data_IF_864212180183
#
_entry.id   IF_864212180183
#
_cell.length_a   1.000
_cell.length_b   1.000
_cell.length_c   1.000
_cell.angle_alpha   90.00
_cell.angle_beta   90.00
_cell.angle_gamma   90.00
#
_symmetry.space_group_name_H-M   'P 1'
#
loop_
_entity.id
_entity.type
_entity.pdbx_description
1 polymer ?
#
# COMPACT_ATOMS: atom_id res chain seq x y z
N UNK A 1 -11.30 19.95 -5.57
CA UNK A 1 -11.14 20.71 -6.05
C UNK A 1 -9.74 21.55 -5.01
N UNK A 2 -9.96 21.29 -3.87
CA UNK A 2 -9.14 21.42 -2.70
C UNK A 2 -8.23 20.24 -2.50
N UNK A 3 -8.14 18.94 -2.77
CA UNK A 3 -7.76 18.12 -2.55
C UNK A 3 -6.40 17.82 -4.08
N UNK A 4 -6.96 18.35 -4.84
CA UNK A 4 -6.25 17.91 -5.74
C UNK A 4 -5.48 19.12 -6.51
N UNK A 5 -6.09 20.52 -6.75
CA UNK A 5 -5.45 21.11 -7.06
C UNK A 5 -4.76 22.40 -5.98
N UNK A 6 -5.82 22.43 -5.29
CA UNK A 6 -4.62 23.11 -4.02
C UNK A 6 -3.57 23.03 -3.24
N UNK A 7 -4.04 21.13 -2.36
CA UNK A 7 -3.61 20.12 -2.44
C UNK A 7 -1.99 20.58 -3.11
N UNK A 8 -2.16 19.96 -4.55
CA UNK A 8 -0.82 19.78 -5.33
C UNK A 8 0.08 21.15 -5.27
N UNK A 9 -0.73 22.30 -5.39
CA UNK A 9 -0.12 23.67 -5.34
C UNK A 9 0.85 23.79 -3.70
N UNK A 10 0.41 23.85 -2.94
CA UNK A 10 0.53 23.72 -1.33
C UNK A 10 1.71 22.82 -1.51
N UNK A 11 1.32 21.38 -1.60
CA UNK A 11 2.97 20.63 -1.75
C UNK A 11 3.71 20.77 -2.31
N UNK A 12 3.72 21.10 -3.43
CA UNK A 12 4.98 22.16 -4.41
C UNK A 12 5.75 23.02 -3.66
N UNK A 13 5.00 24.26 -3.15
CA UNK A 13 5.71 25.50 -2.59
C UNK A 13 6.07 24.73 -1.00
N UNK A 14 6.19 23.88 -0.50
CA UNK A 14 6.19 22.91 1.22
C UNK A 14 7.71 22.45 0.26
N UNK A 15 7.42 21.72 -0.55
CA UNK A 15 8.48 20.98 -1.37
C UNK A 15 9.69 21.35 -1.14
N UNK A 16 9.60 22.98 -1.55
CA UNK A 16 10.68 23.68 -2.44
C UNK A 16 11.24 24.70 -1.17
N UNK A 17 10.66 25.15 -0.65
CA UNK A 17 10.63 25.75 1.06
C UNK A 17 11.60 25.32 1.86
N UNK A 18 11.54 23.58 1.70
CA UNK A 18 11.90 22.66 3.10
C UNK A 18 12.74 21.28 2.41
N UNK A 19 13.10 21.50 1.16
CA UNK A 19 13.69 20.89 0.56
C UNK A 19 13.57 19.12 0.73
N UNK A 20 12.39 19.24 0.79
CA UNK A 20 11.51 17.76 0.69
C UNK A 20 10.71 17.18 -0.08
N UNK A 21 10.61 15.74 -0.08
CA UNK A 21 9.32 15.47 -0.93
C UNK A 21 7.94 15.51 0.43
N UNK A 22 6.63 16.05 -0.36
CA UNK A 22 5.34 16.02 0.02
C UNK A 22 4.81 15.15 -0.29
N UNK A 23 4.34 13.85 0.26
CA UNK A 23 3.90 12.90 -0.54
C UNK A 23 2.10 13.51 -0.57
N UNK A 24 1.70 12.95 -1.91
CA UNK A 24 -0.10 12.99 -2.17
C UNK A 24 -0.88 12.43 -1.41
N UNK A 25 -0.50 11.15 -0.86
CA UNK A 25 -1.00 9.70 0.13
C UNK A 25 -0.33 9.73 1.10
N UNK A 26 -0.63 9.49 2.40
CA UNK A 26 0.05 8.73 3.87
C UNK A 26 -0.79 7.24 3.68
N UNK A 27 0.53 6.00 3.93
CA UNK A 27 0.11 5.34 4.05
C UNK A 27 0.10 5.01 5.45
N UNK A 28 -1.21 4.51 6.16
CA UNK A 28 -0.71 4.24 7.84
C UNK A 28 -1.65 3.14 7.71
N UNK A 29 -1.01 2.69 9.21
CA UNK A 29 -1.17 1.23 10.04
C UNK A 29 -2.19 1.84 11.55
N UNK A 30 -3.69 2.02 11.06
CA UNK A 30 -4.38 2.29 12.81
C UNK A 30 -3.88 1.20 13.48
N UNK A 31 -3.94 -0.07 13.36
CA UNK A 31 -3.32 -1.26 14.30
C UNK A 31 -2.44 -2.44 13.17
N UNK A 32 -1.41 -3.13 13.97
CA UNK A 32 -0.96 -4.11 13.61
C UNK A 32 -1.29 -5.24 13.92
N UNK A 33 -2.93 -5.74 15.43
CA UNK A 33 -3.33 -6.03 15.75
C UNK A 33 -4.21 -6.86 13.63
N UNK A 34 -4.34 -8.23 13.19
CA UNK A 34 -5.21 -8.70 12.45
C UNK A 34 -6.50 -9.98 13.23
N UNK A 35 -7.47 -10.09 12.58
CA UNK A 35 -7.92 -11.07 12.92
C UNK A 35 -7.72 -12.46 11.45
N UNK A 36 -6.69 -12.80 11.31
CA UNK A 36 -6.10 -13.44 10.20
C UNK A 36 -4.58 -13.63 10.14
N UNK A 37 -3.97 -14.29 10.23
CA UNK A 37 -2.47 -15.06 9.62
C UNK A 37 -2.40 -15.29 8.47
N UNK A 38 -2.21 -14.81 7.52
CA UNK A 38 -2.02 -15.10 6.45
C UNK A 38 -0.22 -15.40 5.92
N UNK A 39 -0.15 -16.57 5.24
CA UNK A 39 1.38 -17.21 4.87
C UNK A 39 2.11 -15.90 3.94
N UNK A 40 3.24 -15.27 4.64
CA UNK A 40 4.00 -14.51 3.89
C UNK A 40 3.15 -12.94 4.09
N UNK A 41 2.39 -12.91 5.04
CA UNK A 41 2.10 -11.56 5.23
C UNK A 41 3.01 -10.14 5.69
N UNK A 42 3.48 -9.35 4.82
CA UNK A 42 4.54 -7.88 5.43
C UNK A 42 4.63 -7.29 6.43
N UNK A 43 3.15 -7.32 6.76
CA UNK A 43 3.08 -6.79 8.60
C UNK A 43 3.12 -8.01 9.79
N UNK A 44 3.85 -9.11 8.96
CA UNK A 44 3.39 -9.87 10.56
C UNK A 44 4.75 -9.20 11.35
N UNK A 45 5.88 -8.64 10.42
CA UNK A 45 7.15 -8.31 11.51
C UNK A 45 6.97 -7.02 12.46
N UNK A 46 5.39 -6.76 12.24
CA UNK A 46 5.01 -5.79 13.48
C UNK A 46 4.84 -5.78 14.49
N UNK A 47 4.23 -7.28 14.70
CA UNK A 47 3.78 -8.13 15.94
C UNK A 47 2.37 -8.07 16.57
N UNK A 48 1.75 -8.19 15.53
CA UNK A 48 0.19 -7.77 16.16
C UNK A 48 -0.32 -6.80 17.40
N UNK A 49 0.65 -6.30 17.99
CA UNK A 49 0.06 -5.57 19.49
C UNK A 49 0.27 -4.14 19.44
N UNK A 50 1.17 -3.67 18.18
CA UNK A 50 1.30 -2.26 18.11
C UNK A 50 -0.72 -1.28 17.42
N UNK A 51 -1.15 -0.26 18.02
CA UNK A 51 -1.85 0.63 17.68
C UNK A 51 -1.64 1.90 17.86
N UNK A 52 -1.98 2.59 16.71
CA UNK A 52 -2.20 4.44 16.55
C UNK A 52 -3.11 4.62 17.65
N UNK A 53 -2.84 5.34 18.53
CA UNK A 53 -3.74 6.56 19.05
C UNK A 53 -4.88 6.98 17.94
N UNK A 54 -6.36 7.45 18.66
CA UNK A 54 -6.97 8.55 17.51
C UNK A 54 -6.47 9.92 17.32
N UNK A 55 -6.20 10.50 17.94
CA UNK A 55 -5.16 12.08 18.40
C UNK A 55 -4.52 11.57 17.66
N UNK A 56 -3.00 10.65 17.54
CA UNK A 56 -1.96 10.66 17.01
C UNK A 56 -2.88 10.70 15.30
N UNK A 57 -3.27 10.07 14.92
CA UNK A 57 -3.60 9.69 13.44
C UNK A 57 -4.45 10.90 13.14
N UNK A 58 -5.36 11.75 13.98
CA UNK A 58 -5.89 12.94 13.69
C UNK A 58 -5.10 14.18 13.73
N UNK A 59 -3.95 14.45 14.33
CA UNK A 59 -2.81 15.28 14.49
C UNK A 59 -1.95 14.68 13.17
N UNK A 60 -1.33 13.65 12.73
CA UNK A 60 -1.10 13.81 11.38
C UNK A 60 -1.53 13.97 10.49
N UNK A 61 -2.52 13.74 9.73
CA UNK A 61 -3.66 14.18 9.47
C UNK A 61 -3.94 15.45 8.97
N UNK A 62 -3.94 16.12 10.30
CA UNK A 62 -4.08 17.64 10.77
C UNK A 62 -3.10 18.55 9.85
N UNK A 63 -1.50 17.91 10.40
CA UNK A 63 -0.30 18.05 9.60
C UNK A 63 -0.59 18.35 8.16
N UNK A 64 -0.47 17.08 7.83
CA UNK A 64 -0.33 16.90 6.45
C UNK A 64 -1.52 17.34 5.48
N UNK A 65 -2.21 17.74 5.97
CA UNK A 65 -3.40 18.77 5.06
C UNK A 65 -2.73 20.04 4.80
N UNK A 66 -2.01 20.59 6.06
CA UNK A 66 -1.84 21.91 6.05
C UNK A 66 -0.06 21.84 5.37
N UNK A 67 0.25 20.77 4.70
CA UNK A 67 1.45 20.59 3.77
C UNK A 67 1.06 20.14 2.42
N UNK A 68 -0.45 20.36 2.15
CA UNK A 68 -0.93 19.45 1.34
C UNK A 68 -1.22 18.08 0.80
N UNK A 69 -1.49 17.63 1.57
CA UNK A 69 -1.50 15.66 1.40
C UNK A 69 -2.85 15.37 1.88
N UNK A 70 -3.77 14.98 1.13
CA UNK A 70 -5.29 14.92 1.10
C UNK A 70 -5.95 13.71 0.83
N UNK A 71 -4.60 12.62 0.70
CA UNK A 71 -5.28 10.95 1.06
C UNK A 71 -4.92 10.57 1.71
N UNK A 72 -5.26 9.46 2.54
CA UNK A 72 -5.24 8.60 3.68
C UNK A 72 -5.43 7.44 3.19
N UNK A 73 -4.93 6.05 3.45
CA UNK A 73 -4.75 4.76 2.38
C UNK A 73 -4.58 4.25 4.24
N UNK A 74 -5.37 3.29 4.60
CA UNK A 74 -5.34 2.31 6.04
C UNK A 74 -4.66 0.85 5.66
N UNK A 75 -3.89 0.97 6.31
CA UNK A 75 -3.19 -0.84 6.30
C UNK A 75 -2.88 -1.73 7.33
N UNK A 76 -2.04 -2.17 7.19
CA UNK A 76 -1.12 -2.91 8.60
C UNK A 76 -1.65 -4.24 8.47
N UNK A 77 -2.17 -4.64 10.27
CA UNK A 77 -2.62 -5.81 10.06
C UNK A 77 -3.84 -5.82 9.61
N UNK A 78 -5.02 -5.64 10.15
CA UNK A 78 -6.47 -5.45 9.88
C UNK A 78 -7.13 -3.78 9.81
N UNK A 79 -7.10 -3.07 9.15
CA UNK A 79 -7.57 -1.88 9.62
C UNK A 79 -8.91 -1.63 10.20
N UNK A 80 -9.65 -2.38 9.25
CA UNK A 80 -11.50 -2.57 10.26
C UNK A 80 -11.64 -2.82 11.18
N UNK A 81 -10.51 -3.15 11.98
CA UNK A 81 -10.34 -3.43 13.55
C UNK A 81 -10.57 -1.77 14.04
N UNK A 82 -10.32 -1.24 13.66
CA UNK A 82 -10.24 0.32 13.83
C UNK A 82 -11.41 1.10 13.34
N UNK A 83 -12.34 0.39 12.53
CA UNK A 83 -13.22 0.89 11.64
C UNK A 83 -13.96 2.17 12.54
N UNK A 84 -14.54 2.13 13.57
CA UNK A 84 -14.99 3.02 14.78
C UNK A 84 -14.25 4.58 14.37
N UNK A 85 -12.99 4.45 14.45
CA UNK A 85 -11.63 5.44 14.92
C UNK A 85 -11.95 5.68 13.08
N UNK A 86 -11.86 4.91 12.17
CA UNK A 86 -11.65 5.32 10.34
C UNK A 86 -12.78 6.09 10.27
N UNK A 87 -14.12 5.76 10.51
CA UNK A 87 -15.32 6.68 10.53
C UNK A 87 -15.11 8.01 11.28
N UNK A 88 -14.46 7.86 12.13
CA UNK A 88 -14.24 9.38 13.35
C UNK A 88 -13.35 10.25 12.09
N UNK A 89 -12.16 9.59 11.95
CA UNK A 89 -11.42 10.55 11.66
C UNK A 89 -11.99 11.25 9.88
N UNK A 90 -12.49 10.16 9.07
CA UNK A 90 -13.56 10.14 7.92
C UNK A 90 -14.26 11.60 8.07
N UNK A 91 -15.33 11.93 9.07
CA UNK A 91 -16.47 12.64 9.40
C UNK A 91 -15.50 14.07 9.92
N UNK A 92 -14.16 13.88 10.70
CA UNK A 92 -13.22 15.16 10.63
C UNK A 92 -12.39 15.77 9.80
N UNK A 93 -12.04 14.73 8.56
CA UNK A 93 -11.30 15.28 7.90
C UNK A 93 -11.78 15.16 6.33
N UNK A 94 -13.44 15.84 5.93
CA UNK A 94 -14.32 16.02 5.09
C UNK A 94 -13.72 16.67 3.86
N UNK A 95 -12.69 16.92 3.90
CA UNK A 95 -11.76 17.16 2.53
C UNK A 95 -10.55 16.24 2.36
N UNK A 96 -10.68 15.45 2.71
CA UNK A 96 -9.80 14.29 2.64
C UNK A 96 -10.59 12.74 2.00
N UNK A 97 -9.65 12.32 1.40
CA UNK A 97 -9.96 11.04 0.47
C UNK A 97 -9.60 9.74 1.15
N UNK A 98 -10.44 8.94 1.58
CA UNK A 98 -9.58 7.81 2.27
C UNK A 98 -9.98 6.53 1.59
N UNK A 99 -8.94 5.12 1.77
CA UNK A 99 -8.92 4.09 1.51
C UNK A 99 -8.64 3.39 2.30
N UNK A 100 -8.23 1.94 2.41
CA UNK A 100 -8.55 1.14 2.94
C UNK A 100 -8.33 -0.08 2.16
N UNK A 101 -7.43 -1.40 2.65
CA UNK A 101 -6.99 -2.44 1.85
C UNK A 101 -7.02 -2.91 3.08
N UNK A 102 -8.31 -4.10 3.00
CA UNK A 102 -8.78 -4.99 3.94
C UNK A 102 -9.39 -6.22 3.60
N UNK A 103 -9.00 -6.92 4.38
CA UNK A 103 -9.37 -8.85 4.78
C UNK A 103 -11.00 -8.98 3.97
N UNK A 104 -11.92 -7.84 4.24
CA UNK A 104 -13.25 -7.94 3.84
C UNK A 104 -14.09 -8.38 5.36
N UNK A 105 -13.72 -9.30 6.04
CA UNK A 105 -14.47 -10.25 7.18
C UNK A 105 -15.13 -9.18 8.00
N UNK A 106 -14.68 -8.44 8.03
CA UNK A 106 -15.23 -7.03 8.90
C UNK A 106 -16.15 -6.12 8.26
N UNK A 107 -17.18 -5.99 7.17
CA UNK A 107 -17.65 -5.44 5.93
C UNK A 107 -19.24 -6.05 6.38
N UNK A 108 -19.15 -4.92 7.10
CA UNK A 108 -21.13 -5.69 7.65
C UNK A 108 -22.34 -4.50 7.54
N UNK A 109 -23.09 -4.55 7.50
CA UNK A 109 -24.61 -3.65 7.06
C UNK A 109 -24.50 -2.03 7.80
N UNK A 110 -24.40 -2.34 9.09
CA UNK A 110 -23.60 -0.92 10.03
C UNK A 110 -22.50 -0.46 8.85
N UNK A 111 -21.63 -1.06 8.91
CA UNK A 111 -20.33 -0.26 8.21
C UNK A 111 -20.39 0.17 7.08
N UNK A 112 -21.57 -0.54 6.13
CA UNK A 112 -21.94 -0.05 5.10
C UNK A 112 -22.51 1.16 5.11
N UNK A 113 -23.46 1.08 5.97
CA UNK A 113 -24.09 2.47 6.31
C UNK A 113 -23.75 3.55 6.65
N UNK A 114 -22.20 3.69 7.72
CA UNK A 114 -21.35 4.60 7.72
C UNK A 114 -20.42 4.74 6.74
N UNK A 115 -20.14 4.09 5.55
CA UNK A 115 -19.29 4.61 4.36
C UNK A 115 -20.38 5.41 3.58
N UNK A 116 -21.64 4.92 3.24
CA UNK A 116 -22.56 5.88 2.83
C UNK A 116 -22.76 7.43 3.34
N UNK A 117 -22.71 7.27 4.96
CA UNK A 117 -22.99 8.55 5.37
C UNK A 117 -21.77 9.58 5.75
N UNK A 118 -20.57 8.73 5.76
CA UNK A 118 -19.58 10.07 5.41
C UNK A 118 -18.63 10.51 4.11
N UNK A 119 -19.14 9.25 3.18
CA UNK A 119 -19.18 9.46 1.92
C UNK A 119 -17.63 10.32 0.97
N UNK A 120 -16.66 9.30 1.81
CA UNK A 120 -15.11 10.27 1.44
C UNK A 120 -14.26 8.81 1.55
N UNK A 121 -14.76 7.29 1.86
CA UNK A 121 -13.85 6.02 2.44
C UNK A 121 -14.61 5.23 1.60
N UNK A 122 -13.79 4.22 0.98
CA UNK A 122 -13.76 3.46 0.21
C UNK A 122 -12.88 2.35 0.20
N UNK A 123 -12.97 1.07 -0.31
CA UNK A 123 -12.39 -0.60 0.17
C UNK A 123 -11.60 -1.09 -1.36
N UNK A 124 -10.78 -1.37 -0.75
CA UNK A 124 -10.18 -2.98 -1.51
C UNK A 124 -9.94 -4.31 -0.64
N UNK A 125 -10.73 -5.25 -1.28
CA UNK A 125 -10.93 -6.03 -0.72
C UNK A 125 -9.66 -7.05 -1.20
N UNK A 126 -9.03 -7.84 0.06
CA UNK A 126 -7.75 -8.63 -0.56
C UNK A 126 -8.03 -9.78 -1.44
N UNK A 127 -7.49 -10.96 -2.02
CA UNK A 127 -7.99 -11.61 -2.94
C UNK A 127 -7.16 -11.88 -3.54
N UNK A 128 -6.34 -13.18 -3.71
CA UNK A 128 -5.80 -13.65 -4.21
C UNK A 128 -5.62 -14.73 -5.88
N UNK A 129 -6.88 -14.47 -6.12
CA UNK A 129 -7.18 -15.55 -7.26
C UNK A 129 -8.33 -16.28 -6.29
N UNK A 130 -8.70 -17.42 -7.54
CA UNK A 130 -9.78 -18.32 -6.80
C UNK A 130 -9.87 -18.93 -5.44
N UNK A 131 -10.56 -19.85 -5.30
CA UNK A 131 -10.43 -20.35 -3.64
C UNK A 131 -9.33 -21.20 -3.13
N UNK A 132 -9.05 -22.07 -4.27
CA UNK A 132 -7.38 -22.95 -4.06
C UNK A 132 -6.49 -21.67 -3.57
N UNK A 133 -6.36 -20.88 -4.19
CA UNK A 133 -4.87 -19.92 -4.17
C UNK A 133 -5.11 -18.69 -3.25
N UNK A 134 -6.76 -18.66 -2.90
CA UNK A 134 -6.99 -17.29 -1.96
C UNK A 134 -7.33 -17.90 -1.00
N UNK A 135 -7.74 -19.28 -0.78
CA UNK A 135 -7.90 -20.20 0.64
C UNK A 135 -6.32 -20.58 1.21
N UNK A 136 -5.42 -20.71 0.34
CA UNK A 136 -3.70 -21.66 0.47
C UNK A 136 -3.61 -20.66 1.36
N UNK A 137 -3.52 -19.35 0.99
CA UNK A 137 -2.88 -18.01 1.94
C UNK A 137 -3.51 -17.49 2.82
N UNK A 138 -4.33 -17.34 2.56
CA UNK A 138 -5.31 -16.50 3.77
C UNK A 138 -6.03 -17.52 4.83
N UNK A 139 -6.40 -19.12 4.60
CA UNK A 139 -7.29 -19.90 5.01
C UNK A 139 -8.08 -20.14 4.61
N UNK A 140 -8.84 -21.45 5.07
CA UNK A 140 -9.99 -21.60 4.40
C UNK A 140 -11.46 -21.26 4.83
N UNK A 141 -12.06 -20.74 3.72
CA UNK A 141 -13.44 -19.99 3.15
C UNK A 141 -12.88 -18.37 3.47
N UNK A 142 -11.91 -18.03 3.21
CA UNK A 142 -11.94 -16.65 3.35
C UNK A 142 -12.52 -16.45 2.23
N UNK A 143 -12.22 -17.11 1.06
CA UNK A 143 -12.37 -16.63 -0.69
C UNK A 143 -14.03 -16.41 -0.17
N UNK A 144 -15.09 -17.00 0.11
CA UNK A 144 -16.43 -16.93 0.04
C UNK A 144 -16.45 -15.85 0.84
N UNK A 145 -15.84 -15.42 2.01
CA UNK A 145 -16.10 -14.18 2.75
C UNK A 145 -15.86 -12.92 1.90
N UNK A 146 -14.95 -12.76 0.92
CA UNK A 146 -14.73 -12.26 0.65
C UNK A 146 -15.71 -11.50 -0.94
N UNK A 147 -16.20 -12.59 -1.44
CA UNK A 147 -17.20 -12.37 -2.08
C UNK A 147 -18.80 -12.22 -1.44
N UNK A 148 -18.94 -12.52 -0.11
CA UNK A 148 -20.07 -12.14 0.32
C UNK A 148 -19.73 -10.43 0.60
N UNK A 149 -18.71 -9.95 1.11
CA UNK A 149 -18.30 -8.50 1.40
C UNK A 149 -18.63 -7.72 -0.01
N UNK A 150 -18.27 -8.28 -1.20
CA UNK A 150 -17.86 -7.56 -2.35
C UNK A 150 -20.08 -7.80 -2.75
N UNK A 151 -20.47 -8.61 -2.65
CA UNK A 151 -22.19 -8.73 -2.98
C UNK A 151 -22.76 -7.70 -1.64
N UNK A 152 -22.41 -7.37 -0.42
CA UNK A 152 -22.92 -6.78 0.51
C UNK A 152 -22.77 -5.29 -0.18
N UNK A 153 -21.62 -4.76 -0.58
CA UNK A 153 -21.21 -3.61 -1.09
C UNK A 153 -21.95 -2.95 -2.08
N UNK A 154 -21.77 -4.26 -3.15
CA UNK A 154 -22.52 -3.80 -4.65
C UNK A 154 -24.36 -3.76 -4.20
N UNK A 155 -24.78 -3.90 -2.95
CA UNK A 155 -26.31 -4.18 -2.59
C UNK A 155 -26.82 -2.69 -2.11
N UNK A 156 -25.68 -2.07 -1.66
CA UNK A 156 -25.51 -0.87 -0.94
C UNK A 156 -25.22 -0.04 -2.24
N UNK A 157 -24.70 -0.25 -3.39
CA UNK A 157 -24.45 0.59 -4.64
C UNK A 157 -22.73 1.25 -3.94
N UNK A 158 -22.00 0.60 -3.39
CA UNK A 158 -20.55 1.33 -2.73
C UNK A 158 -19.70 1.13 -3.66
N UNK A 159 -18.76 2.08 -4.28
CA UNK A 159 -18.31 1.56 -5.40
C UNK A 159 -16.46 0.71 -4.29
N UNK A 160 -15.89 -0.06 -5.00
CA UNK A 160 -14.79 -0.68 -4.40
C UNK A 160 -14.15 -1.48 -4.76
N UNK A 161 -13.25 -1.85 -4.87
CA UNK A 161 -11.72 -2.20 -5.70
C UNK A 161 -11.44 -3.70 -4.84
N UNK A 162 -10.33 -4.09 -5.21
CA UNK A 162 -9.83 -5.23 -4.84
C UNK A 162 -7.88 -5.20 -4.73
N UNK A 163 -7.53 -5.64 -4.14
CA UNK A 163 -5.94 -5.79 -3.90
C UNK A 163 -5.36 -7.30 -4.12
N UNK A 164 -5.05 -7.25 -5.50
CA UNK A 164 -4.41 -8.59 -5.38
C UNK A 164 -2.99 -8.71 -5.55
N UNK A 165 -2.03 -9.16 -4.56
CA UNK A 165 -0.53 -10.14 -4.63
C UNK A 165 -0.72 -11.00 -5.71
N UNK A 166 0.13 -10.47 -6.40
CA UNK A 166 0.45 -12.00 -7.67
C UNK A 166 1.97 -12.34 -7.45
N UNK A 167 2.12 -13.48 -7.60
CA UNK A 167 3.56 -14.00 -7.41
C UNK A 167 3.71 -14.47 -8.80
N UNK A 168 5.27 -15.84 -8.73
CA UNK A 168 5.14 -16.48 -9.66
C UNK A 168 4.21 -17.85 -10.44
N UNK A 169 3.33 -18.29 -8.94
CA UNK A 169 2.57 -19.43 -8.92
C UNK A 169 0.83 -18.79 -9.65
N UNK A 170 0.29 -17.90 -8.96
CA UNK A 170 -1.09 -17.14 -9.48
C UNK A 170 -1.13 -16.06 -10.30
N UNK A 171 0.20 -15.60 -11.05
CA UNK A 171 0.18 -14.54 -12.37
C UNK A 171 -0.92 -14.74 -13.06
N UNK A 172 -0.76 -15.59 -13.84
CA UNK A 172 -1.87 -15.82 -14.69
C UNK A 172 -3.18 -16.29 -13.94
N UNK A 173 -3.84 -16.74 -13.13
CA UNK A 173 -4.98 -17.28 -12.90
C UNK A 173 -6.09 -15.23 -12.02
N UNK A 174 -4.88 -14.34 -11.62
CA UNK A 174 -5.40 -13.10 -11.01
C UNK A 174 -5.36 -12.37 -12.19
N UNK A 175 -4.83 -12.63 -13.37
CA UNK A 175 -5.07 -12.03 -14.77
C UNK A 175 -6.13 -12.55 -15.69
N UNK A 176 -7.16 -13.79 -15.32
CA UNK A 176 -7.58 -14.71 -16.65
C UNK A 176 -8.62 -13.58 -16.58
N UNK A 177 -9.69 -14.00 -17.92
CA UNK A 177 -10.34 -13.36 -18.11
C UNK A 177 -11.66 -13.98 -17.17
N UNK A 178 -11.94 -15.35 -16.75
CA UNK A 178 -12.78 -15.97 -16.09
C UNK A 178 -12.80 -14.82 -14.49
N UNK A 179 -11.64 -14.67 -14.24
CA UNK A 179 -11.12 -14.29 -12.76
C UNK A 179 -11.86 -13.06 -12.54
N UNK A 180 -11.51 -11.79 -14.01
CA UNK A 180 -11.53 -10.43 -14.38
C UNK A 180 -13.62 -10.46 -13.76
N UNK A 181 -13.83 -11.67 -14.81
CA UNK A 181 -15.43 -11.35 -15.39
C UNK A 181 -15.88 -11.47 -13.95
N UNK A 182 -15.44 -12.73 -12.77
CA UNK A 182 -15.72 -13.02 -11.59
C UNK A 182 -16.06 -11.49 -10.83
N UNK A 183 -14.77 -10.88 -11.10
CA UNK A 183 -14.51 -9.27 -10.24
C UNK A 183 -15.75 -8.14 -10.75
N UNK A 184 -16.05 -8.20 -11.62
CA UNK A 184 -16.99 -6.58 -12.49
C UNK A 184 -18.11 -7.76 -12.32
N UNK A 185 -18.70 -8.96 -12.49
CA UNK A 185 -19.68 -9.48 -11.94
C UNK A 185 -19.90 -9.65 -10.47
N UNK A 186 -18.99 -9.21 -9.61
CA UNK A 186 -19.43 -9.13 -7.96
C UNK A 186 -19.35 -7.29 -8.27
N UNK A 187 -19.21 -6.58 -8.86
CA UNK A 187 -19.42 -4.99 -9.10
C UNK A 187 -17.82 -4.50 -8.53
N UNK A 188 -16.80 -5.11 -8.64
CA UNK A 188 -15.56 -4.47 -8.64
C UNK A 188 -15.55 -3.80 -9.47
N UNK A 189 -15.05 -2.62 -9.49
CA UNK A 189 -14.39 -1.04 -10.18
C UNK A 189 -13.14 -0.94 -10.89
N UNK A 190 -12.15 -1.65 -10.04
CA UNK A 190 -10.49 -1.08 -9.67
C UNK A 190 -10.04 -2.44 -9.32
N UNK A 191 -8.84 -2.70 -9.80
CA UNK A 191 -7.96 -3.62 -9.14
C UNK A 191 -6.51 -3.20 -9.10
N UNK A 192 -5.77 -3.47 -7.77
CA UNK A 192 -5.09 -2.66 -7.40
C UNK A 192 -3.38 -3.98 -7.24
N UNK A 193 -3.03 -4.23 -8.64
CA UNK A 193 -1.68 -5.48 -8.76
C UNK A 193 -0.77 -5.31 -7.56
N UNK A 194 -0.35 -6.06 -7.08
CA UNK A 194 1.43 -5.82 -6.26
C UNK A 194 2.07 -6.76 -6.87
N UNK A 195 3.17 -6.33 -7.08
CA UNK A 195 4.34 -7.98 -6.95
C UNK A 195 4.59 -8.23 -5.91
N UNK A 196 4.88 -9.78 -5.69
CA UNK A 196 5.44 -10.04 -4.33
C UNK A 196 6.64 -9.70 -3.92
N UNK A 197 6.59 -8.70 -3.11
CA UNK A 197 7.84 -8.36 -2.07
C UNK A 197 7.71 -9.59 -1.15
N UNK A 198 9.77 -9.80 -1.14
CA UNK A 198 10.09 -10.64 -0.28
C UNK A 198 10.40 -10.34 1.09
N UNK A 199 9.07 -9.74 1.93
CA UNK A 199 9.65 -8.95 3.42
C UNK A 199 8.37 -9.86 4.00
N UNK A 200 8.76 -9.81 5.15
CA UNK A 200 7.84 -10.55 6.18
C UNK A 200 8.66 -11.71 6.99
N UNK A 201 7.99 -12.31 7.82
CA UNK A 201 7.87 -13.67 8.06
C UNK A 201 8.22 -14.61 7.39
N UNK A 202 9.09 -15.39 7.18
CA UNK A 202 9.02 -16.59 6.32
C UNK A 202 8.64 -15.85 4.70
N UNK A 203 9.11 -15.13 4.29
CA UNK A 203 9.68 -14.17 2.71
C UNK A 203 10.05 -15.35 2.36
N UNK A 204 9.50 -15.78 0.82
CA UNK A 204 10.01 -17.06 0.17
C UNK A 204 10.73 -16.26 -1.39
N UNK A 205 11.96 -15.92 -1.12
CA UNK A 205 12.18 -15.81 -2.80
C UNK A 205 11.60 -16.42 -4.17
N UNK A 206 11.26 -17.76 -3.98
CA UNK A 206 10.77 -18.73 -5.28
C UNK A 206 10.13 -17.67 -5.53
N UNK A 207 8.76 -17.36 -4.79
CA UNK A 207 7.57 -16.47 -5.41
C UNK A 207 7.81 -15.09 -6.07
N UNK A 208 9.56 -15.04 -6.23
CA UNK A 208 9.49 -13.42 -7.20
C UNK A 208 9.03 -14.25 -8.70
N UNK A 209 8.80 -12.92 -9.39
CA UNK A 209 8.65 -13.61 -11.05
C UNK A 209 9.60 -13.54 -11.52
N UNK A 210 9.81 -13.97 -12.91
CA UNK A 210 10.69 -14.60 -14.03
C UNK A 210 10.86 -13.04 -14.48
N UNK A 211 11.89 -12.26 -15.27
CA UNK A 211 11.13 -11.44 -16.49
C UNK A 211 10.49 -11.44 -17.23
N UNK A 212 10.20 -13.29 -17.77
CA UNK A 212 9.07 -13.09 -18.97
C UNK A 212 7.94 -13.28 -18.27
N UNK A 213 7.48 -13.62 -16.81
CA UNK A 213 6.53 -13.29 -16.18
C UNK A 213 5.94 -12.12 -15.94
N UNK A 214 6.97 -11.20 -15.50
CA UNK A 214 7.09 -9.98 -15.31
C UNK A 214 6.49 -9.07 -16.82
N UNK A 215 7.04 -9.32 -17.67
CA UNK A 215 6.97 -8.68 -18.88
C UNK A 215 5.14 -9.15 -19.54
N UNK A 216 4.93 -10.26 -19.11
CA UNK A 216 3.48 -10.30 -19.42
C UNK A 216 2.55 -10.20 -18.34
N UNK A 217 2.59 -9.99 -17.10
CA UNK A 217 2.04 -9.10 -16.19
C UNK A 217 1.97 -7.60 -17.01
N UNK A 218 2.77 -6.77 -16.85
CA UNK A 218 3.03 -5.46 -17.75
C UNK A 218 2.13 -5.60 -19.23
N UNK A 219 1.74 -6.52 -19.93
CA UNK A 219 1.32 -5.80 -20.78
C UNK A 219 -0.12 -6.77 -21.12
N UNK A 220 -0.08 -7.55 -20.13
CA UNK A 220 -1.56 -8.19 -19.27
C UNK A 220 -2.29 -6.84 -18.91
N UNK A 221 -1.93 -6.01 -18.35
CA UNK A 221 -2.57 -5.29 -17.30
C UNK A 221 -2.88 -4.08 -18.06
N UNK A 222 -1.94 -3.78 -19.32
CA UNK A 222 -1.96 -2.59 -20.40
C UNK A 222 -3.57 -3.22 -20.96
N UNK A 223 -3.38 -4.36 -21.46
CA UNK A 223 -4.37 -4.85 -22.36
C UNK A 223 -6.02 -4.80 -21.34
N UNK A 224 -6.09 -5.61 -20.02
CA UNK A 224 -7.21 -5.27 -19.72
C UNK A 224 -7.52 -3.50 -19.42
N UNK A 225 -6.57 -2.59 -19.20
CA UNK A 225 -6.78 -1.35 -19.18
C UNK A 225 -7.47 -0.62 -20.80
N UNK A 226 -7.22 -1.56 -21.61
CA UNK A 226 -6.71 -1.09 -23.15
C UNK A 226 -8.30 -0.04 -23.21
N UNK A 227 -8.71 0.65 -24.28
CA UNK A 227 -9.51 1.72 -24.58
C UNK A 227 -10.41 0.60 -25.35
N UNK A 228 -10.19 -0.14 -26.32
CA UNK A 228 -10.79 -1.15 -27.39
C UNK A 228 -10.39 -2.29 -27.08
N UNK A 229 -11.42 -3.41 -26.59
CA UNK A 229 -11.06 -4.69 -26.08
C UNK A 229 -10.81 -4.99 -24.73
N UNK A 230 -10.51 -3.76 -23.66
CA UNK A 230 -10.07 -4.05 -22.08
C UNK A 230 -11.67 -4.53 -21.80
N UNK A 231 -11.49 -4.36 -20.34
CA UNK A 231 -11.99 -5.03 -19.44
C UNK A 231 -13.00 -3.99 -18.55
N UNK A 232 -14.46 -3.55 -18.16
CA UNK A 232 -15.11 -2.79 -17.33
C UNK A 232 -14.03 -2.97 -15.88
N UNK A 233 -12.73 -2.93 -15.92
CA UNK A 233 -12.24 -2.84 -14.38
C UNK A 233 -10.81 -1.98 -14.77
N UNK A 234 -10.35 -0.84 -14.14
CA UNK A 234 -9.39 -0.59 -13.69
C UNK A 234 -8.45 -0.58 -12.96
N UNK A 235 -7.39 -1.17 -13.86
CA UNK A 235 -6.54 -2.12 -13.16
C UNK A 235 -5.25 -0.78 -12.93
N UNK A 236 -4.48 -0.91 -11.64
CA UNK A 236 -3.27 -0.53 -11.85
C UNK A 236 -2.05 -1.30 -11.22
N UNK A 237 -1.03 -1.71 -11.82
CA UNK A 237 -0.13 -2.39 -11.61
C UNK A 237 1.46 -1.44 -10.78
N UNK A 238 1.30 -1.82 -9.68
CA UNK A 238 1.92 -0.89 -8.52
C UNK A 238 3.34 -0.80 -9.03
N UNK A 239 3.59 -2.12 -9.33
CA UNK A 239 5.72 -1.80 -9.88
C UNK A 239 5.76 -2.06 -10.73
N UNK A 240 5.31 -1.92 -12.28
CA UNK A 240 4.89 -1.62 -13.30
C UNK A 240 4.47 -0.96 -14.05
N UNK A 241 3.69 0.00 -13.37
CA UNK A 241 3.55 1.12 -13.74
C UNK A 241 4.16 2.71 -13.56
N UNK A 242 5.74 2.34 -12.82
CA UNK A 242 6.56 3.18 -12.69
C UNK A 242 6.94 4.17 -13.82
N UNK A 243 7.41 3.70 -15.35
CA UNK A 243 6.55 4.74 -16.47
C UNK A 243 6.18 5.70 -16.22
N UNK A 244 5.25 5.79 -15.89
CA UNK A 244 4.05 6.48 -15.84
C UNK A 244 4.28 7.60 -14.55
N UNK A 245 4.53 7.00 -13.22
CA UNK A 245 4.77 7.55 -12.30
C UNK A 245 6.26 8.31 -11.72
N UNK A 246 7.01 7.94 -12.61
CA UNK A 246 8.50 8.55 -13.63
C UNK A 246 9.81 7.90 -12.17
N UNK A 247 9.24 6.79 -12.22
CA UNK A 247 10.12 5.83 -11.52
C UNK A 247 9.65 5.57 -9.82
N UNK A 248 10.59 5.13 -8.81
CA UNK A 248 9.60 5.33 -7.35
C UNK A 248 8.95 6.34 -6.77
N UNK A 249 8.01 5.52 -6.23
CA UNK A 249 6.93 6.71 -5.72
C UNK A 249 7.09 6.83 -4.02
N UNK A 250 8.01 6.17 -3.80
CA UNK A 250 8.47 6.13 -2.04
C UNK A 250 8.98 7.54 -1.13
N UNK A 251 9.22 7.27 -0.14
CA UNK A 251 10.34 8.16 0.40
C UNK A 251 9.23 9.77 0.69
N UNK A 252 8.45 10.21 0.41
CA UNK A 252 7.53 11.00 0.12
C UNK A 252 7.12 11.56 -1.49
N UNK A 253 7.74 10.69 -2.94
CA UNK A 253 7.61 11.11 -3.68
C UNK A 253 5.99 11.17 -3.94
N UNK A 254 5.23 9.79 -3.64
CA UNK A 254 3.89 9.97 -3.65
C UNK A 254 3.65 9.85 -2.53
N UNK A 255 4.02 8.80 -2.31
CA UNK A 255 3.42 8.20 -0.32
C UNK A 255 4.84 8.20 0.56
N UNK A 256 4.98 7.87 1.85
CA UNK A 256 4.93 7.34 2.68
C UNK A 256 3.97 6.48 3.50
N UNK A 257 4.97 5.40 4.40
CA UNK A 257 4.00 4.77 5.41
C UNK A 257 4.40 5.05 6.86
N UNK A 258 3.19 5.03 7.85
CA UNK A 258 3.42 5.22 8.82
C UNK A 258 2.92 3.96 9.54
N UNK A 259 3.74 3.42 10.24
CA UNK A 259 3.73 1.86 11.12
C UNK A 259 2.43 2.53 12.40
N UNK A 260 2.04 1.08 12.55
CA UNK A 260 1.55 0.95 14.08
C UNK A 260 2.36 1.46 15.37
N UNK A 261 3.43 1.16 15.20
CA UNK A 261 4.30 1.88 16.63
C UNK A 261 4.19 3.46 16.46
N UNK A 262 4.14 4.15 15.04
CA UNK A 262 4.44 5.35 14.82
C UNK A 262 5.79 5.78 13.88
N UNK A 263 6.67 4.53 13.40
CA UNK A 263 7.65 4.82 12.78
C UNK A 263 7.18 5.38 11.12
N UNK A 264 7.96 6.27 10.50
CA UNK A 264 7.68 6.95 9.67
C UNK A 264 8.68 6.42 8.31
N UNK A 265 8.24 5.21 7.63
CA UNK A 265 8.84 4.49 6.56
C UNK A 265 8.62 5.23 4.91
N UNK A 266 9.97 5.02 4.43
CA UNK A 266 10.00 5.15 2.85
C UNK A 266 9.08 4.72 2.22
N UNK A 267 8.62 3.11 2.77
CA UNK A 267 7.66 2.66 1.74
C UNK A 267 7.07 1.22 2.50
N UNK A 268 5.58 0.88 2.35
CA UNK A 268 5.46 -0.54 2.70
C UNK A 268 6.19 -1.34 3.48
N UNK A 269 7.20 -1.76 2.51
CA UNK A 269 8.14 -3.09 2.23
C UNK A 269 9.51 -2.47 2.50
N UNK A 270 9.66 -1.34 2.96
CA UNK A 270 10.95 -0.79 3.09
C UNK A 270 10.83 -0.46 4.77
N UNK A 271 10.76 -1.31 5.71
CA UNK A 271 11.14 -1.33 7.32
C UNK A 271 12.13 -0.61 7.93
N UNK A 272 12.22 0.71 7.49
CA UNK A 272 13.43 1.01 7.68
C UNK A 272 13.05 2.77 8.13
N UNK A 273 13.34 3.07 9.86
CA UNK A 273 13.59 4.40 9.89
C UNK A 273 14.34 5.31 10.69
N UNK A 274 14.78 6.30 10.54
CA UNK A 274 14.99 7.36 11.97
C UNK A 274 13.85 8.41 11.96
N UNK A 275 12.91 8.15 12.26
CA UNK A 275 11.93 9.37 12.30
C UNK A 275 10.29 8.54 12.86
N UNK A 276 9.81 9.38 14.14
CA UNK A 276 9.17 8.60 14.99
C UNK A 276 7.77 10.01 15.46
N UNK A 277 6.93 9.28 14.66
CA UNK A 277 5.69 10.86 15.40
C UNK A 277 5.01 11.00 16.46
N UNK A 278 5.44 10.13 17.39
CA UNK A 278 5.31 10.86 18.53
C UNK A 278 6.00 11.94 18.97
N UNK A 279 7.56 12.29 18.75
CA UNK A 279 8.44 12.78 18.94
C UNK A 279 8.54 13.89 18.81
N UNK A 280 8.20 13.77 17.13
CA UNK A 280 8.63 15.03 15.83
C UNK A 280 7.19 14.83 15.29
N UNK A 281 6.82 16.54 14.89
CA UNK A 281 5.94 16.63 13.73
C UNK A 281 5.61 15.63 12.39
N UNK A 282 4.94 15.73 11.55
CA UNK A 282 4.81 15.38 10.59
C UNK A 282 5.89 15.60 9.23
N UNK A 283 6.49 17.02 9.43
CA UNK A 283 7.14 17.91 8.60
C UNK A 283 8.44 17.28 8.76
N UNK A 284 8.83 17.45 10.43
CA UNK A 284 10.45 16.72 10.74
C UNK A 284 10.37 15.35 10.39
N UNK A 285 9.59 14.89 10.46
CA UNK A 285 9.60 13.17 9.80
C UNK A 285 9.96 13.28 8.15
N UNK A 286 9.39 13.85 7.42
CA UNK A 286 9.85 13.95 6.22
C UNK A 286 11.05 14.42 5.85
N UNK A 287 11.55 15.30 6.97
CA UNK A 287 12.67 15.82 6.78
C UNK A 287 13.83 14.79 6.98
N UNK A 288 13.86 13.51 7.52
CA UNK A 288 14.23 12.87 7.77
C UNK A 288 15.53 12.10 7.07
N UNK A 289 16.91 12.03 7.20
CA UNK A 289 18.19 11.94 6.14
C UNK A 289 17.89 10.83 5.32
N UNK A 290 16.75 9.83 6.18
CA UNK A 290 16.57 8.18 4.48
C UNK A 290 15.43 8.71 3.63
N UNK A 291 15.08 10.29 4.05
CA UNK A 291 13.93 10.05 2.70
C UNK A 291 14.35 11.35 1.88
N UNK A 292 15.52 12.21 2.73
CA UNK A 292 16.54 13.14 1.60
C UNK A 292 17.30 12.16 0.53
N UNK A 293 17.93 11.10 0.89
CA UNK A 293 18.51 10.42 0.21
C UNK A 293 17.42 9.53 -1.07
N UNK A 294 16.43 9.37 -0.47
CA UNK A 294 15.08 9.05 -1.56
C UNK A 294 15.40 10.08 -2.65
N UNK A 295 15.19 11.44 -1.96
CA UNK A 295 14.51 12.52 -3.03
C UNK A 295 15.46 12.62 -4.13
N UNK A 296 17.10 12.60 -2.89
CA UNK A 296 18.55 13.02 -3.86
C UNK A 296 18.60 11.64 -5.48
N UNK A 297 17.93 10.69 -4.70
CA UNK A 297 18.31 9.28 -5.47
C UNK A 297 17.50 9.21 -6.79
N UNK A 298 16.15 9.47 -6.53
CA UNK A 298 15.21 9.38 -7.47
C UNK A 298 15.32 9.54 -8.45
N UNK A 299 14.97 9.27 -10.04
CA UNK A 299 14.44 7.63 -10.30
C UNK A 299 15.08 6.46 -9.23
N UNK A 300 15.96 6.37 -9.62
CA UNK A 300 17.06 5.66 -8.83
C UNK A 300 17.95 4.22 -10.37
N UNK A 301 16.76 4.29 -10.84
CA UNK A 301 17.28 3.81 -12.04
C UNK A 301 16.78 4.53 -13.18
N UNK A 302 17.49 4.52 -14.64
CA UNK A 302 16.96 5.12 -15.50
C UNK A 302 15.95 4.70 -16.46
N UNK A 303 16.07 3.38 -16.39
CA UNK A 303 14.87 2.21 -16.40
C UNK A 303 13.52 2.06 -15.56
N UNK A 304 12.71 3.01 -15.41
CA UNK A 304 11.68 3.10 -14.60
C UNK A 304 10.72 2.23 -14.34
N UNK A 305 11.33 1.00 -14.97
CA UNK A 305 10.40 -0.57 -14.78
C UNK A 305 11.02 -1.39 -13.82
N UNK A 306 12.27 -0.29 -13.04
CA UNK A 306 13.11 -1.12 -12.44
C UNK A 306 13.27 0.21 -11.36
N UNK A 307 12.02 0.28 -10.58
CA UNK A 307 12.50 1.75 -9.50
C UNK A 307 13.10 1.32 -8.27
N UNK A 308 12.67 0.02 -7.61
CA UNK A 308 12.73 0.14 -6.57
C UNK A 308 14.29 -0.41 -5.90
N UNK A 309 14.58 0.51 -4.86
CA UNK A 309 16.34 0.46 -4.63
C UNK A 309 16.33 -0.69 -3.41
N UNK A 310 15.36 -1.99 -3.58
CA UNK A 310 15.45 -2.77 -2.73
C UNK A 310 15.39 -4.29 -3.73
N UNK A 311 14.41 -3.82 -4.74
CA UNK A 311 13.91 -5.16 -5.57
C UNK A 311 15.25 -5.12 -6.41
N UNK A 312 15.10 -4.40 -7.59
CA UNK A 312 15.87 -4.05 -8.49
C UNK A 312 16.93 -3.71 -8.73
N UNK A 313 17.83 -2.77 -7.53
CA UNK A 313 18.60 -2.25 -7.89
C UNK A 313 19.25 -2.45 -5.47
N UNK A 314 19.75 -3.55 -5.43
CA UNK A 314 20.21 -4.13 -3.91
C UNK A 314 20.99 -3.28 -3.59
N UNK A 315 22.17 -3.33 -4.25
CA UNK A 315 23.20 -2.34 -3.36
C UNK A 315 22.49 -0.66 -3.13
N UNK A 316 21.51 -0.43 -3.48
CA UNK A 316 21.73 1.14 -2.96
C UNK A 316 20.22 1.54 -1.63
N UNK A 317 19.58 0.34 -0.86
CA UNK A 317 19.44 0.62 0.13
C UNK A 317 20.00 0.17 1.35
N UNK A 318 20.87 -0.96 1.58
CA UNK A 318 21.88 -0.78 2.39
C UNK A 318 22.69 0.64 2.48
N UNK A 319 23.22 1.03 1.31
CA UNK A 319 23.72 2.24 1.31
C UNK A 319 22.92 3.31 1.84
N UNK A 320 21.68 3.53 1.68
CA UNK A 320 20.91 4.51 2.07
C UNK A 320 20.85 4.25 3.73
N UNK A 321 20.61 3.31 4.25
CA UNK A 321 20.09 2.66 5.59
C UNK A 321 21.53 3.30 5.98
N UNK A 322 22.68 2.98 5.75
CA UNK A 322 24.01 2.76 6.43
C UNK A 322 24.13 5.07 6.48
N UNK A 323 24.20 5.17 5.51
CA UNK A 323 24.62 6.77 5.40
C UNK A 323 23.47 7.78 6.27
N UNK A 324 22.51 7.16 6.49
CA UNK A 324 20.66 7.59 6.84
C UNK A 324 21.33 7.82 8.24
N UNK A 325 21.54 6.42 8.78
CA UNK A 325 21.67 5.98 10.21
C UNK A 325 20.26 5.42 10.21
N UNK A 326 19.23 5.31 9.40
CA UNK A 326 18.10 4.56 9.94
C UNK A 326 17.57 3.07 10.38
N UNK A 327 17.50 2.67 11.08
CA UNK A 327 16.96 1.60 11.93
C UNK A 327 15.99 0.81 11.56
N UNK A 328 15.94 -0.41 11.51
CA UNK A 328 15.55 -1.61 11.40
C UNK A 328 13.61 -1.54 12.32
N UNK A 329 12.09 -1.39 11.47
CA UNK A 329 11.51 -1.14 12.37
C UNK A 329 10.90 -2.57 12.24
N UNK A 330 11.15 -3.17 12.25
CA UNK A 330 10.55 -5.06 12.65
C UNK A 330 10.76 -5.04 13.67
N UNK A 331 9.82 -5.72 14.90
CA UNK A 331 10.14 -5.78 16.10
C UNK A 331 10.12 -7.45 16.75
N UNK A 332 9.55 -8.60 15.20
CA UNK A 332 9.75 -10.09 15.28
C UNK A 332 11.31 -10.29 14.89
N UNK A 333 11.80 -10.09 13.92
CA UNK A 333 12.84 -10.64 13.37
C UNK A 333 13.82 -9.65 12.56
N UNK A 334 13.89 -8.52 13.09
CA UNK A 334 14.88 -7.40 12.57
C UNK A 334 16.10 -7.84 12.03
N UNK A 335 15.58 -7.80 10.80
CA UNK A 335 16.81 -8.34 9.33
C UNK A 335 17.28 -6.81 8.66
N UNK A 336 18.67 -7.05 8.21
CA UNK A 336 19.58 -5.97 7.55
C UNK A 336 19.24 -5.88 6.30
N UNK A 337 19.54 -4.82 6.08
CA UNK A 337 19.39 -4.17 4.68
C UNK A 337 20.45 -4.93 3.42
N UNK A 338 21.29 -5.64 4.26
CA UNK A 338 22.20 -6.40 3.04
C UNK A 338 21.26 -7.73 2.71
N UNK A 339 20.86 -8.16 3.80
CA UNK A 339 20.23 -9.38 3.80
C UNK A 339 19.07 -9.82 3.24
N UNK A 340 17.94 -8.62 3.63
CA UNK A 340 16.88 -7.82 2.86
C UNK A 340 17.35 -7.84 1.51
N UNK A 341 18.08 -7.57 0.92
CA UNK A 341 18.43 -7.24 -0.36
C UNK A 341 19.23 -8.49 -1.06
N UNK A 342 20.10 -8.90 -0.21
CA UNK A 342 20.38 -10.41 -0.95
C UNK A 342 19.13 -11.61 -1.39
N UNK A 343 18.37 -11.32 -0.97
CA UNK A 343 17.06 -12.40 -1.63
C UNK A 343 16.60 -11.86 -2.44
N UNK A 344 16.98 -10.50 -3.29
CA UNK A 344 16.47 -9.75 -4.24
C UNK A 344 17.85 -9.92 -5.68
N UNK A 345 18.83 -10.24 -5.38
CA UNK A 345 19.85 -10.26 -6.38
C UNK A 345 19.11 -11.29 -8.04
N UNK A 346 18.83 -12.35 -7.36
CA UNK A 346 18.80 -13.06 -8.26
C UNK A 346 17.89 -12.45 -9.10
N UNK A 347 16.61 -11.20 -8.85
CA UNK A 347 15.46 -11.25 -9.56
C UNK A 347 16.07 -9.55 -10.05
N UNK A 348 16.98 -9.08 -9.66
CA UNK A 348 17.35 -8.18 -9.96
C UNK A 348 18.32 -7.62 -11.77
#
# INVERSE_FOLDING_TARGET
>A
YEGGFRGYQTAQETAEKYDINVPWLILMDPTSACNMHCTGCWAAEYGHKQSLPFEEMDRVLTEAKALGTHACLFTGGEPLLRKKDIIRLCEKHRDMAFHAFTNGTLIDEDFCQEMLRVGNFFVSISVEGFEEANDGRRGRGHFQKALDAMDLLRSHRIPFGVSIRYTSRNYKVVTSDEFLDLLISKGCVFAWYFHYMPVGLNADASLLLTPEQRTYMKDRVREIRGVTGGKELYCIDFQNDGEFAGGCVAGGCIYCHINAAGDVEPCVFIHYSSAYIREKSFLECLQQPLFKLYRKGQPFNGNHLRPCPMLENPELLPKMVAESGAHSTDLEAPESAEHLCEKCRAYA
#
